data_IF_580277614908
#
_entry.id   IF_580277614908
#
_cell.length_a   1.000
_cell.length_b   1.000
_cell.length_c   1.000
_cell.angle_alpha   90.00
_cell.angle_beta   90.00
_cell.angle_gamma   90.00
#
_symmetry.space_group_name_H-M   'P 1'
#
loop_
_entity.id
_entity.type
_entity.pdbx_description
1 polymer ?
#
# COMPACT_ATOMS: atom_id res chain seq x y z
N UNK A 1 1.60 23.67 -6.43
CA UNK A 1 1.84 22.09 -6.37
C UNK A 1 0.57 21.49 -5.86
N UNK A 2 -0.03 19.98 -6.83
CA UNK A 2 -1.28 19.85 -6.33
C UNK A 2 -0.33 18.87 -5.39
N UNK A 3 -1.23 19.13 -3.83
CA UNK A 3 -0.91 17.73 -2.85
C UNK A 3 -1.80 16.76 -3.07
N UNK A 4 -1.25 15.91 -3.58
CA UNK A 4 -1.91 14.62 -4.21
C UNK A 4 -1.71 13.35 -2.95
N UNK A 5 -0.47 13.86 -2.03
CA UNK A 5 -0.66 12.89 -1.20
C UNK A 5 -0.56 13.78 0.05
N UNK A 6 -0.46 13.47 0.99
CA UNK A 6 -0.50 13.97 2.95
C UNK A 6 0.37 12.93 3.88
N UNK A 7 0.73 13.45 5.06
CA UNK A 7 0.84 13.01 6.12
C UNK A 7 0.48 13.89 7.22
N UNK A 8 0.31 13.04 8.35
CA UNK A 8 -0.22 13.72 9.58
C UNK A 8 -0.06 12.32 10.80
N UNK A 9 0.43 13.39 11.69
CA UNK A 9 0.14 12.80 13.42
C UNK A 9 -0.90 12.51 14.03
N UNK A 10 -1.04 11.42 14.60
CA UNK A 10 -1.93 11.16 15.73
C UNK A 10 -1.31 10.39 17.19
N UNK A 11 -1.20 11.06 18.02
CA UNK A 11 -0.29 10.30 18.99
C UNK A 11 1.26 10.59 18.32
N UNK A 12 1.53 8.98 18.73
CA UNK A 12 3.00 8.36 18.31
C UNK A 12 3.03 8.09 16.87
N UNK A 13 2.12 7.83 16.35
CA UNK A 13 1.74 7.33 15.18
C UNK A 13 1.56 8.40 14.00
N UNK A 14 2.78 8.29 12.91
CA UNK A 14 2.72 8.94 11.99
C UNK A 14 2.25 8.43 10.55
N UNK A 15 0.55 8.39 10.00
CA UNK A 15 0.24 8.21 9.05
C UNK A 15 0.49 8.75 7.76
N UNK A 16 0.60 8.67 6.61
CA UNK A 16 1.04 8.78 5.49
C UNK A 16 -0.04 8.49 4.00
N UNK A 17 -1.10 9.02 3.48
CA UNK A 17 -1.82 8.72 2.63
C UNK A 17 -1.33 9.25 1.17
N UNK A 18 -0.98 8.21 0.17
CA UNK A 18 -0.53 8.25 -0.43
C UNK A 18 -1.17 8.27 -2.16
N UNK A 19 -1.21 9.00 -2.99
CA UNK A 19 -1.95 8.86 -4.88
C UNK A 19 -1.46 7.60 -4.89
N UNK A 20 -2.25 6.68 -5.73
CA UNK A 20 -1.64 5.90 -6.02
C UNK A 20 -2.24 5.54 -8.11
N UNK A 21 -3.03 6.62 -8.11
CA UNK A 21 -3.90 6.45 -9.24
C UNK A 21 -3.09 7.21 -10.94
N UNK A 22 -1.93 6.38 -10.86
CA UNK A 22 -1.37 6.81 -12.07
C UNK A 22 -1.96 6.58 -13.18
N UNK A 23 -2.17 5.50 -13.28
CA UNK A 23 -2.89 4.73 -14.83
C UNK A 23 -4.28 6.11 -14.86
N UNK A 24 -4.71 6.89 -13.79
CA UNK A 24 -5.95 7.73 -14.63
C UNK A 24 -4.88 9.36 -14.77
N UNK A 25 -3.79 9.70 -14.09
CA UNK A 25 -3.26 10.79 -13.76
C UNK A 25 -2.04 11.29 -14.64
N UNK A 26 -0.95 10.07 -14.93
CA UNK A 26 -0.38 10.58 -15.76
C UNK A 26 -0.07 11.22 -17.10
N UNK A 27 -0.92 11.28 -18.17
CA UNK A 27 -1.30 12.58 -18.94
C UNK A 27 -1.02 13.90 -18.37
N UNK A 28 -1.96 13.77 -16.93
CA UNK A 28 -1.97 15.22 -17.21
C UNK A 28 -0.49 15.72 -15.62
N UNK A 29 -0.05 14.95 -15.04
CA UNK A 29 1.03 14.38 -13.96
C UNK A 29 2.11 13.36 -14.42
N UNK A 30 2.98 13.54 -14.98
CA UNK A 30 3.89 12.69 -16.13
C UNK A 30 4.70 12.02 -14.78
N UNK A 31 5.10 13.55 -14.27
CA UNK A 31 6.19 13.04 -12.96
C UNK A 31 5.68 12.86 -11.74
N UNK A 32 4.57 12.57 -11.03
CA UNK A 32 3.75 12.41 -10.27
C UNK A 32 4.22 11.47 -9.11
N UNK A 33 4.37 10.24 -9.98
CA UNK A 33 5.43 8.80 -8.72
C UNK A 33 6.59 9.38 -8.32
N UNK A 34 7.83 10.07 -9.17
CA UNK A 34 8.99 10.14 -8.70
C UNK A 34 8.99 11.59 -7.57
N UNK A 35 8.06 12.41 -8.01
CA UNK A 35 8.04 13.51 -6.96
C UNK A 35 7.15 12.99 -5.63
N UNK A 36 6.47 12.42 -5.98
CA UNK A 36 5.91 11.55 -4.52
C UNK A 36 6.52 10.95 -3.44
N UNK A 37 7.43 10.23 -4.48
CA UNK A 37 8.39 9.05 -3.83
C UNK A 37 9.89 10.17 -3.23
N UNK A 38 10.31 10.83 -3.78
CA UNK A 38 11.24 11.94 -3.49
C UNK A 38 10.35 12.83 -1.84
N UNK A 39 9.27 12.95 -2.13
CA UNK A 39 8.57 13.86 -1.41
C UNK A 39 8.52 12.58 0.26
N UNK A 40 7.79 11.40 -0.26
CA UNK A 40 7.78 10.31 1.07
C UNK A 40 9.39 10.14 1.54
N UNK A 41 10.06 10.25 0.68
CA UNK A 41 11.88 9.79 1.43
C UNK A 41 11.87 10.95 2.48
N UNK A 42 11.66 12.39 2.46
CA UNK A 42 12.05 12.80 3.42
C UNK A 42 10.33 13.11 4.03
N UNK A 43 9.76 13.07 3.96
CA UNK A 43 8.46 12.78 5.31
C UNK A 43 8.93 11.33 6.11
N UNK A 44 8.81 10.49 5.39
CA UNK A 44 9.63 8.86 6.38
C UNK A 44 10.81 9.41 6.80
N UNK A 45 11.53 9.95 6.73
CA UNK A 45 13.17 10.51 7.20
C UNK A 45 13.04 11.55 7.96
N UNK A 46 12.09 12.44 8.13
CA UNK A 46 11.80 13.57 9.06
C UNK A 46 10.81 12.76 10.40
N UNK A 47 10.03 11.83 10.21
CA UNK A 47 8.72 11.10 11.29
C UNK A 47 9.73 10.13 11.63
N UNK A 48 10.69 8.99 11.19
CA UNK A 48 11.74 8.36 11.81
C UNK A 48 12.76 9.01 12.57
N UNK A 49 13.32 10.46 12.42
CA UNK A 49 14.29 11.22 13.05
C UNK A 49 13.71 11.59 14.46
N UNK A 50 11.94 11.83 14.15
CA UNK A 50 10.95 11.92 14.92
C UNK A 50 10.94 10.65 16.41
N UNK A 51 11.33 9.92 15.94
CA UNK A 51 11.09 8.51 16.61
C UNK A 51 9.31 8.09 16.42
N UNK A 52 8.85 8.22 15.42
CA UNK A 52 7.43 8.27 15.32
C UNK A 52 6.97 6.74 14.47
N UNK A 53 6.20 5.89 15.06
CA UNK A 53 5.65 4.97 14.46
C UNK A 53 5.12 5.16 12.88
N UNK A 54 5.32 4.64 11.52
CA UNK A 54 5.39 4.92 10.31
C UNK A 54 3.59 3.76 10.19
N UNK A 55 2.99 4.37 9.71
CA UNK A 55 1.52 3.68 8.80
C UNK A 55 1.22 4.34 7.21
N UNK A 56 1.08 3.39 6.64
CA UNK A 56 0.94 3.86 5.26
C UNK A 56 -0.14 3.56 4.80
N UNK A 57 -1.26 4.46 4.03
CA UNK A 57 -2.75 4.74 3.74
C UNK A 57 -2.35 4.50 2.16
N UNK A 58 -2.62 3.61 1.12
CA UNK A 58 -2.52 3.78 -0.03
C UNK A 58 -3.86 3.12 -1.02
N UNK A 59 -4.34 3.23 -1.82
CA UNK A 59 -5.42 3.17 -2.66
C UNK A 59 -5.16 1.55 -3.29
N UNK A 60 -3.93 1.90 -4.04
CA UNK A 60 -3.96 0.44 -4.73
C UNK A 60 -2.74 -0.36 -4.28
N UNK A 61 -2.34 -1.40 -4.29
CA UNK A 61 -1.57 -2.25 -3.78
C UNK A 61 0.22 -2.19 -4.70
N UNK A 62 0.97 -2.78 -4.16
CA UNK A 62 2.26 -2.39 -4.72
C UNK A 62 2.71 -3.71 -5.77
N UNK A 63 1.70 -4.44 -6.23
CA UNK A 63 1.82 -5.82 -6.98
C UNK A 63 0.53 -5.65 -7.87
N UNK A 64 0.59 -5.90 -9.13
CA UNK A 64 -0.40 -6.03 -10.18
C UNK A 64 -1.31 -6.43 -10.15
N UNK A 65 -3.02 -6.05 -10.54
CA UNK A 65 -4.05 -6.47 -10.39
C UNK A 65 -4.37 -6.51 -11.81
N UNK A 66 -5.25 -7.80 -11.72
CA UNK A 66 -4.82 -9.60 -11.04
C UNK A 66 -3.38 -9.28 -10.15
N UNK A 67 -3.40 -10.33 -9.24
CA UNK A 67 -1.44 -10.28 -8.87
C UNK A 67 -1.48 -11.33 -9.89
N UNK A 68 -0.04 -11.84 -10.79
CA UNK A 68 0.46 -12.18 -11.50
C UNK A 68 2.07 -12.53 -10.71
N UNK A 69 2.24 -11.77 -9.45
CA UNK A 69 4.02 -12.03 -9.25
C UNK A 69 4.86 -10.98 -9.55
N UNK A 70 3.97 -9.76 -10.00
CA UNK A 70 5.00 -8.60 -10.57
C UNK A 70 4.62 -7.33 -9.78
N UNK A 71 5.50 -6.35 -9.68
CA UNK A 71 5.54 -5.33 -8.98
C UNK A 71 4.78 -4.42 -10.23
N UNK A 72 3.58 -3.45 -9.58
CA UNK A 72 3.12 -2.33 -10.48
C UNK A 72 3.76 -1.15 -10.81
N UNK A 73 3.58 0.19 -10.94
CA UNK A 73 4.25 1.32 -10.71
C UNK A 73 4.51 2.31 -9.71
N UNK A 74 2.97 1.54 -8.53
CA UNK A 74 3.23 1.88 -6.98
C UNK A 74 4.42 1.35 -6.14
N UNK A 75 4.86 -0.31 -6.63
CA UNK A 75 5.25 -1.01 -6.16
C UNK A 75 7.19 -0.94 -6.35
N UNK A 76 7.33 -0.36 -7.66
CA UNK A 76 8.55 0.15 -7.75
C UNK A 76 9.11 1.50 -7.48
N UNK A 77 8.29 2.35 -7.13
CA UNK A 77 8.34 3.61 -6.32
C UNK A 77 8.42 3.47 -4.98
N UNK A 78 7.36 2.98 -4.17
CA UNK A 78 7.41 2.76 -3.04
C UNK A 78 7.91 1.73 -2.29
N UNK A 79 8.14 0.65 -2.49
CA UNK A 79 8.75 -0.82 -1.91
C UNK A 79 10.08 -0.31 -0.90
N UNK A 80 10.85 0.53 -2.04
CA UNK A 80 12.27 0.54 -1.76
C UNK A 80 12.36 1.36 -0.83
N UNK A 81 11.28 2.40 -0.44
CA UNK A 81 11.39 3.20 0.75
C UNK A 81 10.80 2.46 1.74
N UNK A 82 9.70 1.67 2.02
CA UNK A 82 8.93 1.06 2.64
C UNK A 82 10.31 -0.11 3.21
N UNK A 83 11.06 -0.74 2.40
CA UNK A 83 12.09 -1.39 2.92
C UNK A 83 13.02 -0.53 3.67
N UNK A 84 13.47 0.60 3.36
CA UNK A 84 14.52 1.41 3.90
C UNK A 84 14.14 1.82 5.25
N UNK A 85 12.79 2.32 5.29
CA UNK A 85 12.74 2.97 6.53
C UNK A 85 11.74 2.12 7.14
N UNK A 86 11.67 0.80 7.02
CA UNK A 86 11.30 -0.68 8.04
C UNK A 86 9.50 -0.17 8.23
N UNK A 87 8.84 0.43 7.60
CA UNK A 87 7.58 0.59 7.11
C UNK A 87 6.61 -0.72 7.79
N UNK A 88 6.00 -0.73 9.09
CA UNK A 88 5.55 -2.31 9.82
C UNK A 88 4.31 -2.38 9.05
N UNK A 89 3.55 -1.25 8.62
CA UNK A 89 2.61 -1.56 8.36
C UNK A 89 1.79 -0.68 7.02
N UNK A 90 1.52 -1.46 6.34
CA UNK A 90 0.54 -0.18 4.71
C UNK A 90 -1.01 -1.41 4.43
N UNK A 91 -1.78 -0.02 4.47
CA UNK A 91 -3.53 -0.46 4.71
C UNK A 91 -3.37 -0.42 3.37
N UNK A 92 -4.42 -1.50 2.13
CA UNK A 92 -4.33 -0.95 0.71
C UNK A 92 -6.06 -1.71 0.29
N UNK A 93 -6.60 -0.50 -0.44
CA UNK A 93 -7.98 -0.94 -1.25
C UNK A 93 -7.53 -1.75 -2.65
N UNK A 94 -8.51 -1.14 -3.30
CA UNK A 94 -8.65 -1.69 -4.72
C UNK A 94 -9.03 -3.20 -5.02
N UNK A 95 -7.91 -3.85 -4.60
CA UNK A 95 -9.03 -5.53 -4.18
C UNK A 95 -9.81 -5.87 -3.66
N UNK A 96 -11.32 -6.61 -4.44
CA UNK A 96 -11.90 -6.61 -3.88
C UNK A 96 -11.90 -7.76 -2.86
N UNK A 97 -11.24 -7.91 -1.89
CA UNK A 97 -11.23 -8.82 -0.97
C UNK A 97 -10.59 -8.23 0.45
N UNK A 98 -10.68 -9.31 1.50
CA UNK A 98 -10.14 -8.78 2.39
C UNK A 98 -8.58 -9.96 2.34
N UNK A 99 -7.89 -9.10 2.88
CA UNK A 99 -6.25 -9.93 2.98
C UNK A 99 -5.20 -9.29 3.88
N UNK A 100 -4.31 -10.29 4.48
CA UNK A 100 -2.77 -10.21 5.19
C UNK A 100 -2.02 -10.67 5.32
N UNK A 101 -0.49 -10.28 4.53
CA UNK A 101 0.41 -10.68 4.67
C UNK A 101 0.69 -11.13 5.57
N UNK A 102 1.89 -11.88 5.45
CA UNK A 102 2.87 -12.18 6.46
C UNK A 102 3.68 -10.99 6.13
N UNK A 103 4.55 -10.65 7.15
CA UNK A 103 5.84 -9.80 6.78
C UNK A 103 6.41 -9.94 5.65
N UNK A 104 6.65 -9.07 4.49
CA UNK A 104 7.11 -9.06 3.28
C UNK A 104 8.29 -7.85 3.13
N UNK A 105 9.41 -8.24 2.92
CA UNK A 105 10.27 -7.56 2.29
C UNK A 105 11.01 -7.91 0.93
N UNK A 106 11.55 -6.79 -0.25
CA UNK A 106 11.80 -7.26 -1.78
C UNK A 106 10.86 -8.34 -1.74
N UNK A 107 9.73 -8.00 -2.13
CA UNK A 107 8.42 -8.97 -2.28
C UNK A 107 8.32 -10.97 -2.00
N UNK A 108 8.97 -10.40 -1.22
CA UNK A 108 9.33 -12.45 -0.31
C UNK A 108 9.06 -12.37 1.02
N UNK A 109 8.91 -13.17 2.09
CA UNK A 109 8.56 -13.37 3.60
C UNK A 109 10.24 -13.18 3.93
N UNK A 110 9.53 -12.13 4.95
CA UNK A 110 11.08 -11.58 5.70
C UNK A 110 10.12 -11.35 7.24
N UNK A 111 11.14 -12.11 8.45
CA UNK A 111 10.38 -11.53 9.53
C UNK A 111 10.68 -9.82 9.83
N UNK A 112 10.98 -8.83 9.00
CA UNK A 112 11.36 -7.62 9.49
C UNK A 112 10.53 -7.02 8.11
N UNK A 113 9.96 -7.68 7.74
CA UNK A 113 9.38 -6.62 5.96
C UNK A 113 7.98 -5.86 6.84
N UNK A 114 7.36 -5.19 5.78
CA UNK A 114 5.92 -4.97 5.66
C UNK A 114 4.89 -5.59 5.83
N UNK A 115 3.59 -5.63 6.52
CA UNK A 115 2.73 -6.11 6.87
C UNK A 115 1.69 -5.43 5.55
N UNK A 116 1.12 -6.19 5.05
CA UNK A 116 -0.20 -5.49 3.79
C UNK A 116 -1.55 -6.21 4.54
N UNK A 117 -2.10 -5.03 4.44
CA UNK A 117 -3.82 -5.44 5.36
C UNK A 117 -4.75 -4.95 4.13
N UNK A 118 -5.02 -5.57 3.28
CA UNK A 118 -6.08 -5.12 2.22
C UNK A 118 -7.61 -5.20 2.50
N UNK A 119 -7.99 -3.93 2.77
CA UNK A 119 -9.64 -3.90 3.02
C UNK A 119 -10.10 -3.24 2.08
N UNK A 120 -10.16 -3.71 0.71
CA UNK A 120 -10.62 -2.62 -0.50
C UNK A 120 -12.45 -3.50 -0.87
N UNK A 121 -12.72 -4.67 -0.30
CA UNK A 121 -14.27 -4.93 -0.28
C UNK A 121 -14.82 -4.01 1.03
N UNK A 122 -15.94 -3.23 0.46
CA UNK A 122 -16.96 -2.70 1.58
C UNK A 122 -18.89 -3.18 0.83
N UNK A 123 -19.15 -3.52 1.63
CA UNK A 123 -20.66 -3.49 0.66
C UNK A 123 -20.98 -4.13 -0.12
N UNK A 124 -21.50 -4.20 -1.10
CA UNK A 124 -22.23 -5.71 -2.06
C UNK A 124 -20.98 -5.48 -3.28
N UNK A 125 -20.46 -4.74 -3.52
CA UNK A 125 -19.03 -4.76 -4.58
C UNK A 125 -18.32 -5.79 -4.12
N UNK A 126 -18.12 -6.46 -5.20
CA UNK A 126 -17.03 -7.86 -5.36
C UNK A 126 -16.84 -7.93 -6.99
N UNK A 127 -15.67 -8.74 -7.14
CA UNK A 127 -14.56 -8.53 -8.26
C UNK A 127 -13.91 -10.22 -8.34
N UNK A 128 -13.93 -11.00 -9.22
CA UNK A 128 -13.42 -12.15 -9.19
C UNK A 128 -12.10 -12.29 -9.28
N UNK A 129 -11.67 -11.08 -10.06
CA UNK A 129 -10.08 -11.37 -10.27
C UNK A 129 -9.15 -11.24 -9.03
N UNK A 130 -10.08 -10.49 -7.82
CA UNK A 130 -8.94 -10.51 -6.36
C UNK A 130 -8.48 -11.97 -6.27
N UNK A 131 -7.30 -12.46 -6.09
CA UNK A 131 -6.64 -14.20 -5.88
C UNK A 131 -5.84 -13.73 -4.63
N UNK A 132 -5.98 -15.07 -3.88
CA UNK A 132 -4.99 -14.85 -2.86
C UNK A 132 -3.43 -14.84 -3.38
N UNK A 133 -2.59 -14.06 -2.96
CA UNK A 133 -1.13 -14.13 -3.03
C UNK A 133 -0.60 -15.02 -2.11
N UNK A 134 0.63 -15.63 -2.70
CA UNK A 134 1.48 -16.57 -1.78
C UNK A 134 1.74 -16.26 -0.33
N UNK A 135 2.13 -15.39 -0.26
CA UNK A 135 2.56 -14.62 1.16
C UNK A 135 1.26 -14.00 2.07
N UNK A 136 0.01 -14.03 1.44
CA UNK A 136 -1.64 -13.73 2.33
C UNK A 136 -1.48 -15.17 3.19
N UNK A 137 -1.24 -14.53 4.59
CA UNK A 137 -1.67 -15.54 6.12
C UNK A 137 -3.31 -15.63 6.27
N UNK A 138 -3.83 -14.50 5.40
CA UNK A 138 -5.34 -14.73 5.83
C UNK A 138 -5.80 -13.92 4.61
N UNK A 139 -6.99 -14.49 3.73
CA UNK A 139 -7.39 -14.64 2.65
C UNK A 139 -8.84 -14.76 3.02
N UNK A 140 -9.74 -13.64 2.53
CA UNK A 140 -11.14 -13.39 2.43
C UNK A 140 -11.67 -13.40 0.90
N UNK A 141 -12.12 -14.63 0.54
CA UNK A 141 -12.79 -14.44 -1.37
C UNK A 141 -14.25 -13.78 -1.03
N UNK A 142 -14.29 -12.88 -1.84
CA UNK A 142 -15.55 -11.78 -1.59
C UNK A 142 -16.85 -12.59 -2.39
N UNK A 143 -16.39 -13.07 -3.30
CA UNK A 143 -17.65 -14.30 -3.91
C UNK A 143 -18.25 -15.64 -2.87
N UNK A 144 -17.65 -15.70 -1.40
CA UNK A 144 -17.76 -16.77 -0.78
C UNK A 144 -18.81 -16.46 0.26
N UNK A 145 -18.35 -15.12 0.83
CA UNK A 145 -19.43 -14.54 1.83
C UNK A 145 -19.39 -12.77 1.46
N UNK A 146 -20.63 -12.20 2.30
CA UNK A 146 -20.58 -11.13 2.19
C UNK A 146 -19.39 -10.47 3.42
N UNK A 147 -18.64 -9.49 2.86
CA UNK A 147 -17.84 -8.90 3.92
C UNK A 147 -18.31 -7.36 4.56
N UNK A 148 -18.55 -7.52 5.67
CA UNK A 148 -18.99 -6.47 6.64
C UNK A 148 -18.05 -5.80 7.35
N UNK A 149 -16.55 -5.95 7.06
CA UNK A 149 -16.09 -4.87 7.74
C UNK A 149 -16.42 -3.56 7.99
#
# INVERSE_FOLDING_TARGET
PSRLAYSFDYGNVHYVSLNTDYEELHTAYPTMMADEAVWLDRDLSAAQKAGKRLVILMHRPPWNSPYDGDLDMNGRYFLPLFDRYQVPLVFTGHEHCYARTVPVRDSKPDSHGTVYITTGRSGTEAWDGSVRRPFDSVYYNPMDMPMYL
#
